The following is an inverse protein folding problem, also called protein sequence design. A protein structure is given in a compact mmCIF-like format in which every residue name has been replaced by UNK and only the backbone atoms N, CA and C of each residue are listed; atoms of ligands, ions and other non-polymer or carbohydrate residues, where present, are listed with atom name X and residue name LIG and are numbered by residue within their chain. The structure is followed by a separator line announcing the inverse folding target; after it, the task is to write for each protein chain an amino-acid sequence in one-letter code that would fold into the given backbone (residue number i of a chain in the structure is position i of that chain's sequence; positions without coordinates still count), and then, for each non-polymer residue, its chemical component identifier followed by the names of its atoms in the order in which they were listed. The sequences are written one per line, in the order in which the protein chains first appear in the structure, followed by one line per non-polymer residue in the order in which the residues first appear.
data_IF_577521390575
#
_entry.id   IF_577521390575
#
_cell.length_a   1.000
_cell.length_b   1.000
_cell.length_c   1.000
_cell.angle_alpha   90.00
_cell.angle_beta   90.00
_cell.angle_gamma   90.00
#
_symmetry.space_group_name_H-M   'P 1'
#
loop_
_entity.id
_entity.type
_entity.pdbx_description
1 polymer ?
#
# COMPACT_ATOMS: atom_id res chain seq x y z
N UNK A 1 -8.63 -11.15 12.88
CA UNK A 1 -9.19 -10.19 13.84
C UNK A 1 -9.36 -10.28 15.17
N UNK A 2 -9.43 -9.87 15.89
CA UNK A 2 -9.99 -9.65 17.54
C UNK A 2 -11.45 -9.28 17.66
N UNK A 3 -12.48 -9.76 18.08
CA UNK A 3 -13.84 -9.83 18.22
C UNK A 3 -14.22 -8.31 18.94
N UNK A 4 -13.36 -8.37 19.94
CA UNK A 4 -13.73 -6.80 20.73
C UNK A 4 -13.15 -6.09 19.97
N UNK A 5 -11.97 -5.69 18.94
CA UNK A 5 -11.93 -4.97 18.40
C UNK A 5 -13.03 -4.63 17.32
N UNK A 6 -13.52 -5.51 16.86
CA UNK A 6 -14.25 -5.94 15.76
C UNK A 6 -15.37 -5.00 15.90
N UNK A 7 -15.99 -5.11 16.98
CA UNK A 7 -17.49 -5.27 17.46
C UNK A 7 -17.27 -3.25 17.95
N UNK A 8 -16.07 -3.19 19.27
CA UNK A 8 -15.57 -1.52 19.64
C UNK A 8 -15.38 -0.59 18.66
N UNK A 9 -14.33 -1.06 17.93
CA UNK A 9 -13.91 -0.05 17.18
C UNK A 9 -13.95 0.02 16.01
N UNK A 10 -13.75 -1.20 14.89
CA UNK A 10 -13.67 -1.66 14.06
C UNK A 10 -12.77 -0.99 12.89
N UNK A 11 -13.14 -0.60 11.54
CA UNK A 11 -11.86 -0.32 11.03
C UNK A 11 -11.98 0.67 9.95
N UNK A 12 -11.58 1.85 9.79
CA UNK A 12 -11.36 2.99 9.24
C UNK A 12 -10.05 4.07 8.35
N UNK A 13 -10.04 4.85 8.21
CA UNK A 13 -8.61 5.89 7.90
C UNK A 13 -8.71 6.69 9.22
N UNK A 14 -10.02 6.52 10.43
CA UNK A 14 -10.12 7.23 11.34
C UNK A 14 -11.07 6.44 12.04
N UNK A 15 -10.71 6.23 13.38
CA UNK A 15 -11.41 5.56 14.64
C UNK A 15 -11.46 6.13 15.65
N UNK A 16 -12.67 5.68 16.75
CA UNK A 16 -12.47 6.33 17.95
C UNK A 16 -11.18 5.42 19.02
N UNK A 17 -10.04 5.79 19.36
CA UNK A 17 -8.58 4.68 19.24
C UNK A 17 -9.21 4.61 21.18
N UNK A 18 -9.39 3.50 21.86
CA UNK A 18 -9.73 3.31 22.73
C UNK A 18 -8.38 3.73 23.99
N UNK A 19 -7.03 3.84 23.75
CA UNK A 19 -6.26 4.98 24.04
C UNK A 19 -5.09 5.24 22.86
N UNK A 20 -3.84 5.86 23.04
CA UNK A 20 -2.78 6.39 22.44
C UNK A 20 -2.33 7.64 22.27
N UNK A 21 -0.87 8.16 21.95
CA UNK A 21 -0.56 9.11 21.91
C UNK A 21 -1.18 9.26 19.98
N UNK A 22 -1.42 10.66 19.88
CA UNK A 22 -1.99 10.75 18.11
C UNK A 22 -0.17 11.74 17.45
N UNK A 23 0.20 10.38 16.47
CA UNK A 23 1.36 10.92 15.92
C UNK A 23 0.65 11.11 14.42
N UNK A 24 1.20 12.41 13.81
CA UNK A 24 0.82 13.03 12.71
C UNK A 24 1.31 12.03 11.36
N UNK A 25 0.90 11.40 10.45
CA UNK A 25 1.88 10.81 9.44
C UNK A 25 2.84 9.73 10.21
N UNK A 26 3.23 9.56 9.56
CA UNK A 26 4.21 7.65 9.68
C UNK A 26 5.75 8.32 10.11
N UNK A 27 6.23 9.60 10.34
CA UNK A 27 6.92 9.99 10.46
C UNK A 27 6.82 10.36 12.15
N UNK A 28 5.66 11.04 12.25
CA UNK A 28 5.08 11.55 13.97
C UNK A 28 5.34 10.47 14.53
N UNK A 29 4.75 9.19 14.00
CA UNK A 29 4.71 8.18 14.73
C UNK A 29 5.97 7.29 15.11
N UNK A 30 6.75 7.51 13.89
CA UNK A 30 7.93 6.97 13.86
C UNK A 30 9.39 7.92 15.07
N UNK A 31 8.71 9.06 14.75
CA UNK A 31 9.47 9.90 16.20
C UNK A 31 9.10 9.73 17.42
N UNK A 32 7.50 9.47 17.74
CA UNK A 32 7.16 9.05 19.05
C UNK A 32 8.28 7.87 19.46
N UNK A 33 8.08 6.58 18.59
CA UNK A 33 8.89 5.78 19.09
C UNK A 33 10.10 5.69 19.17
N UNK A 34 10.78 6.59 18.93
CA UNK A 34 12.12 6.63 18.72
C UNK A 34 12.71 6.95 19.93
N UNK A 35 11.65 8.09 20.75
CA UNK A 35 12.02 9.02 21.68
C UNK A 35 11.27 8.35 23.32
N UNK A 36 10.42 7.24 23.21
CA UNK A 36 9.54 7.03 24.16
C UNK A 36 10.05 5.73 24.81
N UNK A 37 10.67 5.28 25.79
CA UNK A 37 11.07 3.94 25.93
C UNK A 37 9.57 3.18 26.03
N UNK A 38 9.70 1.97 25.63
CA UNK A 38 8.10 0.89 25.93
C UNK A 38 7.41 1.42 25.43
N UNK A 39 7.37 1.86 24.33
CA UNK A 39 6.18 2.44 23.14
C UNK A 39 6.01 1.44 21.91
N UNK A 40 4.93 1.37 20.91
CA UNK A 40 4.69 0.59 20.12
C UNK A 40 3.98 1.43 19.50
N UNK A 41 3.97 1.35 18.25
CA UNK A 41 3.25 2.38 17.14
C UNK A 41 3.51 1.31 15.51
N UNK A 42 2.16 1.44 14.67
CA UNK A 42 2.26 0.92 13.22
C UNK A 42 2.80 2.17 12.22
N UNK A 43 3.71 1.47 11.64
CA UNK A 43 3.94 2.08 10.35
C UNK A 43 4.62 1.70 9.09
N UNK A 44 4.40 2.49 8.18
CA UNK A 44 5.38 1.24 6.93
C UNK A 44 6.28 1.28 7.08
N UNK A 45 6.85 -0.01 6.44
CA UNK A 45 8.19 -0.21 6.84
C UNK A 45 9.45 0.34 6.12
N UNK A 46 9.34 1.00 5.57
CA UNK A 46 10.44 2.18 5.11
C UNK A 46 10.63 3.01 6.41
N UNK A 47 9.60 3.06 6.95
CA UNK A 47 9.98 4.06 8.25
C UNK A 47 10.58 3.80 9.30
N UNK A 48 10.17 2.34 9.65
CA UNK A 48 10.60 1.70 10.90
C UNK A 48 12.29 1.66 10.36
N UNK A 49 12.55 0.83 8.71
CA UNK A 49 13.55 0.21 8.54
C UNK A 49 15.27 1.54 8.34
N UNK A 50 14.58 2.41 7.93
CA UNK A 50 15.20 4.02 7.71
C UNK A 50 15.84 4.45 8.84
N UNK A 51 14.60 4.35 9.86
CA UNK A 51 15.04 5.77 11.11
C UNK A 51 15.42 4.42 12.16
N UNK A 52 16.12 2.89 11.74
CA UNK A 52 17.01 2.21 12.17
C UNK A 52 15.47 1.77 14.09
N UNK A 53 14.30 2.02 13.48
CA UNK A 53 13.58 0.99 14.83
C UNK A 53 13.86 -0.46 14.60
N UNK A 54 13.34 -0.78 15.53
CA UNK A 54 13.35 -2.51 16.36
C UNK A 54 11.82 -2.28 15.69
N UNK A 55 11.53 -3.68 14.79
CA UNK A 55 10.34 -3.83 14.51
C UNK A 55 9.76 -5.57 15.12
N UNK A 56 8.99 -5.89 14.92
CA UNK A 56 8.81 -7.81 15.25
C UNK A 56 8.14 -8.42 14.23
N UNK A 57 8.50 -9.71 14.54
CA UNK A 57 7.31 -10.75 13.52
C UNK A 57 6.24 -10.55 14.07
N UNK A 58 5.27 -10.98 12.80
CA UNK A 58 4.17 -11.02 13.09
C UNK A 58 3.30 -12.79 12.89
N UNK A 59 2.34 -13.30 13.02
CA UNK A 59 1.77 -14.09 12.80
C UNK A 59 0.90 -14.29 11.83
N UNK A 60 1.48 -15.14 10.60
CA UNK A 60 0.19 -14.98 9.82
C UNK A 60 -0.81 -15.46 9.54
N UNK A 61 -1.82 -15.55 8.77
CA UNK A 61 -2.72 -16.08 8.71
C UNK A 61 -2.79 -17.87 8.55
N UNK A 62 -1.97 -18.34 8.39
CA UNK A 62 -1.61 -19.95 8.32
C UNK A 62 -0.82 -20.12 9.68
N UNK A 63 -0.80 -19.10 10.66
CA UNK A 63 -0.54 -19.22 11.85
C UNK A 63 1.58 -19.18 12.34
N UNK A 64 2.09 -19.48 11.03
CA UNK A 64 3.51 -19.32 10.85
C UNK A 64 4.09 -17.98 11.66
N UNK A 65 5.10 -17.94 12.07
CA UNK A 65 5.73 -16.28 12.82
C UNK A 65 7.03 -16.18 11.27
N UNK A 66 6.78 -15.05 10.74
CA UNK A 66 6.93 -14.36 9.17
C UNK A 66 7.91 -12.62 9.40
N UNK A 67 8.59 -12.36 8.87
CA UNK A 67 9.49 -11.19 9.61
C UNK A 67 8.51 -10.42 8.31
N UNK A 68 8.51 -8.89 7.92
CA UNK A 68 8.55 -7.54 6.93
C UNK A 68 9.53 -7.90 6.22
N UNK A 69 9.21 -8.26 5.40
CA UNK A 69 10.09 -8.26 3.85
C UNK A 69 9.68 -7.47 2.45
N UNK A 70 10.38 -7.28 1.73
CA UNK A 70 9.45 -6.99 -0.09
C UNK A 70 8.61 -8.32 -0.10
N UNK A 71 9.67 -9.63 -0.22
CA UNK A 71 9.46 -10.66 -0.97
C UNK A 71 7.97 -11.22 -0.10
N UNK A 72 8.07 -10.71 1.66
CA UNK A 72 6.56 -11.52 2.15
C UNK A 72 5.37 -10.34 1.87
N UNK A 73 5.70 -9.20 1.79
CA UNK A 73 4.48 -8.58 1.48
C UNK A 73 4.23 -8.56 -0.32
N UNK A 74 4.92 -8.60 -0.93
CA UNK A 74 4.45 -9.92 -2.18
C UNK A 74 3.89 -10.95 -2.33
N UNK A 75 3.71 -12.05 -1.37
CA UNK A 75 3.48 -12.90 -0.93
C UNK A 75 2.15 -12.86 -0.42
N UNK A 76 2.52 -12.11 0.54
CA UNK A 76 0.32 -11.60 0.61
C UNK A 76 -0.37 -11.05 -0.43
N UNK A 77 -0.01 -10.89 -1.47
CA UNK A 77 -0.48 -10.57 -3.14
C UNK A 77 -0.89 -11.42 -4.08
N UNK A 78 -0.01 -12.80 -3.84
CA UNK A 78 0.01 -14.21 -4.78
C UNK A 78 -1.56 -13.93 -4.93
N UNK A 79 -2.46 -13.84 -4.17
CA UNK A 79 -4.03 -14.67 -4.33
C UNK A 79 -4.61 -13.79 -4.34
N UNK A 80 -4.38 -12.24 -4.90
CA UNK A 80 -5.18 -11.40 -5.29
C UNK A 80 -5.72 -11.65 -7.02
N UNK A 81 -7.23 -11.34 -6.84
CA UNK A 81 -7.46 -11.44 -8.46
C UNK A 81 -8.07 -9.71 -9.07
N UNK A 82 -6.96 -8.89 -9.30
CA UNK A 82 -6.58 -7.47 -9.87
C UNK A 82 -7.81 -7.69 -11.02
N UNK A 83 -7.67 -8.77 -11.33
CA UNK A 83 -8.73 -8.42 -13.13
C UNK A 83 -10.14 -7.92 -12.44
N UNK A 84 -10.74 -8.69 -11.32
CA UNK A 84 -11.96 -8.07 -10.99
C UNK A 84 -12.15 -6.53 -10.53
N UNK A 85 -10.92 -6.41 -9.64
CA UNK A 85 -11.20 -5.02 -9.43
C UNK A 85 -9.26 -4.88 -8.53
N UNK A 86 -9.28 -3.17 -8.72
CA UNK A 86 -8.11 -2.98 -7.93
C UNK A 86 -8.09 -2.51 -6.45
N UNK A 87 -9.47 -2.88 -5.63
CA UNK A 87 -9.20 -2.29 -4.41
C UNK A 87 -9.37 -4.38 -3.55
N UNK A 88 -8.33 -4.49 -3.82
CA UNK A 88 -8.05 -5.74 -3.13
C UNK A 88 -7.49 -5.80 -1.97
N UNK A 89 -8.07 -6.50 -0.64
CA UNK A 89 -7.50 -6.50 0.04
C UNK A 89 -6.69 -7.69 0.73
N UNK A 90 -5.19 -7.09 1.21
CA UNK A 90 -4.03 -7.91 0.74
C UNK A 90 -3.87 -8.34 2.52
N UNK A 91 -4.46 -7.78 3.64
CA UNK A 91 -4.45 -8.35 4.96
C UNK A 91 -4.95 -9.28 5.56
N UNK A 92 -3.93 -10.07 6.50
CA UNK A 92 -4.04 -11.59 6.28
C UNK A 92 -4.55 -12.21 5.50
N UNK A 93 -3.91 -12.31 4.77
CA UNK A 93 -3.96 -13.59 3.51
C UNK A 93 -3.19 -14.70 3.84
N UNK A 94 -3.67 -15.98 3.22
CA UNK A 94 -3.21 -17.43 3.77
C UNK A 94 -1.83 -17.06 2.59
N UNK A 95 -0.98 -18.24 3.06
CA UNK A 95 0.34 -18.46 2.21
C UNK A 95 1.06 -18.52 2.75
N UNK A 96 2.19 -19.39 2.44
CA UNK A 96 3.78 -19.22 2.65
C UNK A 96 4.57 -17.85 2.99
N UNK A 97 4.65 -17.47 4.13
CA UNK A 97 5.42 -16.27 4.19
C UNK A 97 4.59 -15.04 3.76
N UNK A 98 3.10 -15.16 3.75
CA UNK A 98 2.54 -13.85 3.16
C UNK A 98 2.87 -12.78 4.85
N UNK A 99 3.15 -11.94 4.61
CA UNK A 99 3.02 -10.66 5.63
C UNK A 99 1.72 -10.50 5.88
N UNK A 100 0.98 -10.45 7.54
CA UNK A 100 -0.43 -10.42 7.51
C UNK A 100 -1.08 -9.27 7.62
N UNK A 101 0.09 -7.71 7.41
CA UNK A 101 -0.61 -6.61 7.25
C UNK A 101 0.01 -5.77 6.35
N UNK A 102 -0.04 -6.36 5.17
CA UNK A 102 0.44 -5.99 3.77
C UNK A 102 -1.53 -5.23 2.96
N UNK A 103 -0.90 -4.18 1.91
CA UNK A 103 -1.75 -3.10 1.34
C UNK A 103 -0.89 -2.59 0.13
N UNK A 104 -1.46 -2.42 -0.92
CA UNK A 104 -1.29 -1.64 -1.98
C UNK A 104 -1.73 -0.35 -1.87
N UNK A 105 -0.78 0.37 -2.56
CA UNK A 105 -1.19 1.96 -2.48
C UNK A 105 -2.12 2.47 -3.55
N UNK A 106 -3.14 3.53 -3.73
CA UNK A 106 -3.78 4.10 -4.94
C UNK A 106 -3.14 5.46 -5.10
N UNK A 107 -3.77 6.03 -6.63
CA UNK A 107 -3.37 6.99 -7.32
C UNK A 107 -4.73 7.81 -7.94
N UNK A 108 -5.57 8.60 -7.05
CA UNK A 108 -6.94 8.87 -7.89
C UNK A 108 -6.09 10.04 -8.99
N UNK A 109 -7.25 9.90 -9.99
CA UNK A 109 -6.95 11.10 -11.01
C UNK A 109 -8.37 10.96 -11.37
N UNK A 110 -9.22 12.26 -12.50
CA UNK A 110 -10.09 12.78 -12.32
C UNK A 110 -10.43 12.00 -13.84
N UNK A 111 -11.49 11.75 -14.10
CA UNK A 111 -11.74 11.08 -15.79
C UNK A 111 -11.85 11.34 -16.69
N UNK A 112 -12.64 12.88 -16.51
CA UNK A 112 -12.75 14.01 -17.38
C UNK A 112 -11.52 15.33 -16.71
N UNK A 113 -10.17 15.26 -17.84
CA UNK A 113 -9.41 16.06 -17.38
C UNK A 113 -9.48 17.28 -18.40
N UNK A 114 -9.59 18.83 -17.57
CA UNK A 114 -9.87 19.69 -17.67
C UNK A 114 -8.24 20.24 -18.05
N UNK A 115 -7.29 19.89 -17.49
CA UNK A 115 -6.08 20.27 -18.24
C UNK A 115 -5.59 18.94 -18.88
N UNK A 116 -6.17 18.81 -20.14
CA UNK A 116 -5.69 16.99 -20.55
C UNK A 116 -3.77 16.93 -20.48
N UNK A 117 -3.07 18.10 -21.37
CA UNK A 117 -1.56 18.20 -20.74
C UNK A 117 -1.11 17.81 -19.53
N UNK A 118 -1.58 18.22 -18.18
CA UNK A 118 -1.47 17.71 -16.72
C UNK A 118 -1.74 16.36 -16.77
N UNK A 119 -2.85 16.05 -17.55
CA UNK A 119 -3.59 14.78 -17.03
C UNK A 119 -2.43 13.54 -17.80
N UNK A 120 -1.80 14.37 -19.11
CA UNK A 120 -1.19 13.31 -19.76
C UNK A 120 0.49 13.21 -19.22
N UNK A 121 1.04 13.81 -18.42
CA UNK A 121 1.99 13.91 -17.75
C UNK A 121 1.65 13.24 -16.58
N UNK A 122 0.77 12.86 -16.01
CA UNK A 122 0.36 12.53 -14.75
C UNK A 122 0.64 11.02 -15.09
N UNK A 123 -0.12 10.67 -16.18
CA UNK A 123 -0.03 9.11 -16.65
C UNK A 123 1.42 8.41 -16.99
N UNK A 124 1.84 9.41 -17.92
CA UNK A 124 3.55 9.48 -18.42
C UNK A 124 4.45 9.09 -17.11
N UNK A 125 4.21 9.77 -16.21
CA UNK A 125 4.83 9.73 -14.84
C UNK A 125 4.94 8.33 -14.37
N UNK A 126 3.52 7.96 -13.93
CA UNK A 126 3.65 6.25 -13.27
C UNK A 126 3.89 5.51 -14.61
N UNK A 127 3.78 5.59 -15.62
CA UNK A 127 4.06 4.29 -16.25
C UNK A 127 5.14 4.82 -16.94
N UNK A 128 6.21 5.59 -16.87
CA UNK A 128 7.46 5.32 -16.49
C UNK A 128 8.00 5.06 -15.29
N UNK A 129 7.50 5.12 -13.86
CA UNK A 129 8.01 4.97 -12.53
C UNK A 129 7.77 3.35 -12.90
N UNK A 130 6.61 2.49 -13.20
CA UNK A 130 6.22 0.82 -13.81
C UNK A 130 7.10 0.73 -14.47
N UNK A 131 7.58 1.10 -15.59
CA UNK A 131 9.00 0.50 -16.35
C UNK A 131 10.35 0.50 -15.77
N UNK A 132 10.42 1.27 -15.22
CA UNK A 132 12.07 1.72 -14.61
C UNK A 132 12.08 1.77 -13.56
N UNK A 133 10.82 2.35 -12.08
CA UNK A 133 11.46 2.24 -11.05
C UNK A 133 10.84 1.13 -10.18
N UNK A 134 10.91 -0.22 -10.63
CA UNK A 134 11.21 -1.28 -10.16
C UNK A 134 12.37 -1.34 -9.03
N UNK A 135 13.29 -1.21 -9.62
CA UNK A 135 14.71 -1.30 -8.24
C UNK A 135 14.71 0.00 -7.19
N UNK A 136 14.13 0.98 -7.69
CA UNK A 136 14.20 2.10 -6.55
C UNK A 136 13.05 2.16 -5.43
N UNK A 137 11.52 1.23 -6.15
CA UNK A 137 10.75 0.99 -5.00
C UNK A 137 11.17 -0.20 -4.36
N UNK A 138 12.15 -1.41 -4.70
CA UNK A 138 12.92 -2.38 -3.90
C UNK A 138 13.90 -2.03 -3.02
N UNK A 139 14.56 -1.09 -3.48
CA UNK A 139 15.42 -0.28 -2.61
C UNK A 139 14.61 0.13 -1.43
N UNK A 140 13.43 0.70 -0.98
CA UNK A 140 12.85 0.94 -0.01
C UNK A 140 11.87 -0.13 0.57
N UNK A 141 12.15 -1.33 0.49
CA UNK A 141 11.31 -2.63 0.71
C UNK A 141 9.68 -2.63 -0.16
N UNK A 142 9.68 -1.92 -0.79
CA UNK A 142 7.97 -1.55 -1.79
C UNK A 142 8.02 -3.03 -2.68
N UNK A 143 7.49 -3.73 -2.88
CA UNK A 143 6.96 -5.02 -3.40
C UNK A 143 6.31 -4.21 -4.88
N UNK A 144 6.72 -4.65 -5.90
CA UNK A 144 6.46 -3.88 -7.02
C UNK A 144 5.18 -4.74 -7.38
N UNK A 145 4.18 -4.24 -8.31
CA UNK A 145 2.88 -4.94 -9.12
C UNK A 145 3.22 -5.77 -10.37
N UNK A 146 3.04 -7.52 -10.30
CA UNK A 146 3.15 -7.52 -11.23
C UNK A 146 2.57 -7.04 -12.67
N UNK A 147 3.45 -7.82 -13.68
CA UNK A 147 3.40 -6.86 -14.95
C UNK A 147 1.80 -7.07 -15.57
N UNK A 148 1.23 -8.29 -15.27
CA UNK A 148 -0.37 -8.24 -16.04
C UNK A 148 -1.12 -7.48 -15.04
N UNK A 149 -0.64 -6.82 -14.06
CA UNK A 149 -1.68 -5.87 -13.46
C UNK A 149 -1.45 -4.16 -14.28
N UNK A 150 -0.08 -3.91 -14.20
CA UNK A 150 0.88 -3.01 -14.21
C UNK A 150 -0.39 -2.82 -16.31
N UNK A 151 0.09 -4.10 -16.87
CA UNK A 151 -1.20 -4.00 -18.29
C UNK A 151 -2.22 -4.00 -18.20
N UNK A 152 -3.02 -4.15 -16.74
CA UNK A 152 -4.30 -3.96 -16.72
C UNK A 152 -4.73 -2.28 -16.44
N UNK A 153 -3.91 -1.55 -15.66
CA UNK A 153 -3.84 -0.45 -15.30
C UNK A 153 -3.67 0.28 -16.42
N UNK A 154 -2.76 0.27 -17.40
CA UNK A 154 -2.65 0.58 -18.61
C UNK A 154 -3.82 0.73 -19.98
N UNK A 155 -4.70 -0.34 -19.37
CA UNK A 155 -5.91 -0.68 -20.06
C UNK A 155 -6.85 0.07 -19.65
N UNK A 156 -6.88 0.35 -18.48
CA UNK A 156 -8.09 1.20 -17.99
C UNK A 156 -7.88 3.03 -18.16
N UNK A 157 -6.78 2.86 -18.17
CA UNK A 157 -6.26 4.37 -18.43
C UNK A 157 -6.94 5.16 -19.96
N UNK A 158 -6.37 4.31 -20.78
CA UNK A 158 -7.05 4.51 -22.35
C UNK A 158 -8.68 4.19 -22.38
N UNK A 159 -9.58 3.71 -21.00
CA UNK A 159 -11.30 3.72 -21.44
C UNK A 159 -10.99 4.93 -20.64
N UNK A 160 -11.24 5.06 -19.60
CA UNK A 160 -11.51 5.92 -18.51
C UNK A 160 -10.75 7.62 -18.42
N UNK A 161 -9.46 7.84 -18.81
CA UNK A 161 -8.79 8.53 -18.61
C UNK A 161 -8.85 9.62 -19.80
N UNK A 162 -10.05 10.96 -20.30
CA UNK A 162 -10.73 11.61 -21.32
C UNK A 162 -10.37 13.20 -20.98
N UNK A 163 -9.99 13.75 -21.85
CA UNK A 163 -10.27 15.08 -22.03
C UNK A 163 -12.08 15.47 -22.57
N UNK A 164 -11.76 16.74 -22.13
CA UNK A 164 -13.85 17.19 -22.20
C UNK A 164 -14.16 16.91 -23.46
N UNK A 165 -13.41 16.65 -24.47
CA UNK A 165 -14.19 15.99 -25.74
C UNK A 165 -14.28 14.94 -25.87
N UNK A 166 -13.73 13.62 -25.07
CA UNK A 166 -13.75 12.27 -24.38
C UNK A 166 -12.18 11.87 -25.10
N UNK A 167 -11.89 12.62 -25.77
CA UNK A 167 -10.55 11.99 -26.30
C UNK A 167 -9.50 10.99 -25.32
N UNK A 168 -9.06 9.93 -25.21
CA UNK A 168 -8.27 9.10 -24.44
C UNK A 168 -7.04 10.13 -24.26
N UNK A 169 -6.49 10.07 -23.28
CA UNK A 169 -4.88 10.38 -23.02
C UNK A 169 -4.24 9.46 -22.87
N UNK A 170 -4.26 8.52 -23.10
CA UNK A 170 -3.30 7.36 -22.91
C UNK A 170 -3.71 6.32 -23.94
#
# INVERSE_FOLDING_TARGET
MNEEWKSKVGSGSTVNWPTGLGGKGNDGIAAFVQRLPGSIGYVEYAYAKQNNLAYTKLVSADGKPVSPTEENFANAAKGADWSKSFAQDLTNQKGDDAWPITSTTFILVHKDQKKPEQGTEVLKFFDWAYKNGGKQANDLDYASLPDSVVEQIRAAWKTNVKDSSGKALY
#
